data_IF_913408546141
#
_entry.id   IF_913408546141
#
_cell.length_a   1.000
_cell.length_b   1.000
_cell.length_c   1.000
_cell.angle_alpha   90.00
_cell.angle_beta   90.00
_cell.angle_gamma   90.00
#
_symmetry.space_group_name_H-M   'P 1'
#
loop_
_entity.id
_entity.type
_entity.pdbx_description
1 polymer ?
#
# COMPACT_ATOMS: atom_id res chain seq x y z
N UNK A 1 2.12 -20.75 -9.12
CA UNK A 1 3.29 -21.60 -10.15
C UNK A 1 4.40 -20.27 -9.73
N UNK A 2 5.48 -21.19 -9.31
CA UNK A 2 6.37 -20.58 -9.42
C UNK A 2 7.95 -21.07 -9.91
N UNK A 3 8.55 -20.38 -10.37
CA UNK A 3 10.11 -21.01 -11.26
C UNK A 3 10.95 -20.99 -9.95
N UNK A 4 11.98 -22.02 -9.39
CA UNK A 4 12.76 -21.99 -8.40
C UNK A 4 14.18 -21.91 -9.19
N UNK A 5 14.94 -20.82 -8.06
CA UNK A 5 15.93 -19.93 -8.89
C UNK A 5 16.89 -20.35 -7.57
N UNK A 6 18.40 -21.24 -8.37
CA UNK A 6 18.59 -21.45 -9.26
C UNK A 6 18.38 -22.72 -10.18
N UNK A 7 18.34 -23.66 -9.56
CA UNK A 7 17.98 -24.85 -9.86
C UNK A 7 16.51 -25.27 -10.73
N UNK A 8 16.25 -24.37 -10.69
CA UNK A 8 14.84 -24.39 -12.11
C UNK A 8 14.16 -25.39 -12.23
N UNK A 9 13.31 -25.78 -11.43
CA UNK A 9 12.33 -26.95 -11.16
C UNK A 9 11.09 -25.78 -11.35
N UNK A 10 10.09 -26.20 -11.22
CA UNK A 10 8.56 -25.53 -11.85
C UNK A 10 7.57 -26.09 -10.95
N UNK A 11 7.11 -24.99 -9.48
CA UNK A 11 6.92 -24.99 -8.51
C UNK A 11 5.01 -24.82 -8.40
N UNK A 12 4.26 -26.01 -8.28
CA UNK A 12 2.44 -25.48 -8.33
C UNK A 12 2.24 -25.54 -6.64
N UNK A 13 1.52 -25.27 -6.50
CA UNK A 13 1.00 -25.15 -4.63
C UNK A 13 -0.70 -24.94 -5.09
N UNK A 14 -0.97 -25.80 -3.95
CA UNK A 14 -2.52 -26.03 -3.99
C UNK A 14 -2.83 -26.88 -4.94
N UNK A 15 -2.11 -28.19 -5.09
CA UNK A 15 -2.79 -28.66 -6.59
C UNK A 15 -3.11 -30.24 -6.43
N UNK A 16 -3.32 -31.18 -7.02
CA UNK A 16 -3.79 -32.85 -7.55
C UNK A 16 -2.69 -33.49 -6.04
N UNK A 17 -3.22 -34.28 -5.56
CA UNK A 17 -2.24 -35.47 -4.92
C UNK A 17 -2.11 -36.05 -6.00
N UNK A 18 -2.50 -36.46 -7.12
CA UNK A 18 -2.58 -37.71 -8.13
C UNK A 18 -2.78 -37.15 -9.23
N UNK A 19 -1.55 -36.83 -10.31
CA UNK A 19 -1.11 -36.60 -11.64
C UNK A 19 -2.42 -36.87 -12.23
N UNK A 20 -3.77 -35.84 -12.63
CA UNK A 20 -4.31 -35.71 -13.77
C UNK A 20 -5.45 -35.79 -13.33
N UNK A 21 -5.44 -36.48 -12.01
CA UNK A 21 -6.95 -36.29 -11.21
C UNK A 21 -7.52 -35.15 -10.48
N UNK A 22 -8.36 -34.58 -11.21
CA UNK A 22 -9.20 -33.20 -10.19
C UNK A 22 -9.91 -33.64 -9.44
N UNK A 23 -10.26 -34.70 -8.67
CA UNK A 23 -11.16 -35.05 -7.78
C UNK A 23 -9.74 -35.15 -6.95
N UNK A 24 -9.03 -35.43 -6.83
CA UNK A 24 -7.85 -35.78 -5.72
C UNK A 24 -7.01 -33.99 -5.16
N UNK A 25 -7.57 -33.07 -4.97
CA UNK A 25 -7.27 -31.60 -4.88
C UNK A 25 -6.94 -31.40 -3.64
N UNK A 26 -5.98 -31.23 -3.24
CA UNK A 26 -5.76 -30.73 -2.09
C UNK A 26 -4.66 -29.49 -1.70
N UNK A 27 -5.74 -27.81 -1.49
CA UNK A 27 -5.59 -27.14 -1.53
C UNK A 27 -3.84 -26.82 -0.41
N UNK A 28 -3.51 -27.70 0.47
CA UNK A 28 -1.83 -27.55 0.89
C UNK A 28 -0.93 -28.75 0.11
N UNK A 29 -1.22 -28.99 -0.68
CA UNK A 29 -0.07 -29.81 -1.70
C UNK A 29 0.71 -29.16 -2.23
N UNK A 30 1.79 -29.28 -2.24
CA UNK A 30 3.16 -28.82 -2.96
C UNK A 30 3.40 -29.53 -4.16
N UNK A 31 3.49 -29.61 -5.28
CA UNK A 31 4.75 -30.29 -6.30
C UNK A 31 5.33 -29.34 -7.27
N UNK A 32 6.61 -30.36 -7.61
CA UNK A 32 7.87 -29.58 -8.22
C UNK A 32 7.92 -30.40 -8.85
N UNK A 33 8.40 -30.50 -10.25
CA UNK A 33 9.11 -30.60 -11.56
C UNK A 33 10.42 -31.30 -11.15
N UNK A 34 10.41 -32.25 -12.19
CA UNK A 34 12.39 -32.61 -12.00
C UNK A 34 13.23 -31.36 -12.68
N UNK A 35 14.30 -31.24 -12.20
CA UNK A 35 15.00 -29.89 -12.65
C UNK A 35 14.90 -29.96 -13.83
N UNK A 36 15.04 -28.46 -14.27
CA UNK A 36 15.58 -28.14 -16.16
C UNK A 36 14.26 -28.80 -17.05
N UNK A 37 13.64 -29.88 -16.12
CA UNK A 37 12.38 -30.30 -17.33
C UNK A 37 10.56 -29.97 -16.64
N UNK A 38 9.94 -29.23 -17.06
CA UNK A 38 8.64 -28.83 -16.85
C UNK A 38 7.67 -29.72 -17.79
N UNK A 39 8.29 -31.21 -17.71
CA UNK A 39 7.02 -31.81 -18.25
C UNK A 39 7.65 -33.46 -16.73
N UNK A 40 8.14 -33.36 -16.33
CA UNK A 40 8.09 -34.46 -15.14
C UNK A 40 8.20 -34.27 -13.61
N UNK A 41 6.44 -34.79 -13.49
CA UNK A 41 6.26 -34.75 -11.90
C UNK A 41 6.12 -36.00 -11.18
N UNK A 42 6.44 -36.95 -11.44
CA UNK A 42 5.87 -38.65 -10.63
C UNK A 42 7.84 -38.56 -10.32
N UNK A 43 7.97 -38.36 -8.95
CA UNK A 43 8.84 -38.61 -7.69
C UNK A 43 9.47 -39.75 -8.39
N UNK A 44 10.60 -39.67 -8.66
CA UNK A 44 11.61 -41.33 -8.47
C UNK A 44 13.07 -41.46 -8.27
N UNK A 45 13.92 -42.37 -7.71
CA UNK A 45 14.96 -42.54 -7.14
C UNK A 45 15.92 -41.65 -7.93
N UNK A 46 15.84 -41.78 -8.95
CA UNK A 46 16.48 -40.96 -10.47
C UNK A 46 16.38 -39.54 -10.48
N UNK A 47 15.26 -38.81 -10.23
CA UNK A 47 14.91 -37.53 -10.14
C UNK A 47 15.00 -36.61 -9.60
N UNK A 48 14.70 -35.26 -9.33
CA UNK A 48 14.33 -34.70 -8.22
C UNK A 48 12.88 -33.80 -8.49
N UNK A 49 12.20 -34.65 -9.21
CA UNK A 49 10.64 -34.54 -8.74
C UNK A 49 10.19 -34.72 -8.07
N UNK A 50 9.50 -34.31 -6.99
CA UNK A 50 8.83 -34.22 -5.83
C UNK A 50 7.37 -33.19 -5.17
N UNK A 51 7.36 -33.90 -4.35
CA UNK A 51 6.07 -33.21 -3.08
C UNK A 51 6.06 -33.11 -2.08
N UNK A 52 5.55 -32.06 -1.39
CA UNK A 52 5.35 -31.58 0.15
C UNK A 52 3.95 -31.37 0.48
N UNK A 53 3.31 -31.68 1.63
CA UNK A 53 2.45 -31.21 2.19
C UNK A 53 2.37 -30.45 3.28
N UNK A 54 1.57 -29.13 2.77
CA UNK A 54 2.23 -28.39 4.22
C UNK A 54 1.31 -28.19 5.77
N UNK A 55 1.87 -28.26 6.86
CA UNK A 55 1.09 -28.92 7.79
C UNK A 55 0.05 -27.63 8.65
N UNK A 56 0.36 -26.71 8.51
CA UNK A 56 -0.46 -25.27 9.58
C UNK A 56 -1.25 -24.57 8.15
N UNK A 57 -2.53 -24.08 8.18
CA UNK A 57 -3.64 -23.55 7.00
C UNK A 57 -4.22 -24.40 6.23
N UNK A 58 -5.53 -23.87 6.11
CA UNK A 58 -6.60 -24.49 5.21
C UNK A 58 -6.18 -24.61 3.94
N UNK A 59 -5.49 -23.59 3.50
CA UNK A 59 -5.18 -23.83 1.89
C UNK A 59 -3.56 -22.31 1.74
N UNK A 60 -3.18 -22.70 0.42
CA UNK A 60 -2.26 -22.40 0.00
C UNK A 60 -2.79 -20.55 -0.23
N UNK A 61 -2.41 -19.66 0.02
CA UNK A 61 -3.23 -18.54 -0.43
C UNK A 61 -2.22 -17.57 -1.77
N UNK A 62 -0.81 -17.84 -1.66
CA UNK A 62 -0.13 -17.44 -2.14
C UNK A 62 1.29 -17.80 -2.22
N UNK A 63 2.58 -17.50 -3.08
CA UNK A 63 3.70 -17.52 -2.66
C UNK A 63 4.69 -16.24 -3.70
N UNK A 64 6.03 -15.82 -3.03
CA UNK A 64 6.84 -15.06 -4.07
C UNK A 64 8.53 -15.54 -3.81
N UNK A 65 9.01 -15.08 -4.58
CA UNK A 65 10.22 -16.00 -5.02
C UNK A 65 10.94 -14.52 -4.17
N UNK A 66 11.43 -14.77 -2.88
CA UNK A 66 12.67 -14.24 -2.64
C UNK A 66 14.05 -14.34 -2.79
N UNK A 67 15.27 -13.37 -2.17
CA UNK A 67 16.54 -13.73 -2.84
C UNK A 67 17.33 -15.16 -2.24
N UNK A 68 16.93 -15.92 -1.08
CA UNK A 68 17.16 -17.60 -0.67
C UNK A 68 16.43 -18.40 -0.57
N UNK A 69 15.06 -18.03 -0.98
CA UNK A 69 14.01 -19.14 -0.80
C UNK A 69 12.47 -18.73 -1.11
N UNK A 70 11.81 -19.30 -1.56
CA UNK A 70 10.64 -19.07 -1.56
C UNK A 70 9.87 -18.83 -0.68
N UNK A 71 8.97 -17.66 -0.57
CA UNK A 71 8.14 -17.77 0.25
C UNK A 71 6.53 -18.49 0.21
N UNK A 72 5.99 -18.82 0.83
CA UNK A 72 4.56 -19.78 0.68
C UNK A 72 4.18 -19.30 2.18
N UNK A 73 2.58 -18.36 1.92
CA UNK A 73 1.74 -18.23 2.33
C UNK A 73 0.68 -19.18 2.30
N UNK A 74 0.20 -19.70 3.56
CA UNK A 74 -1.46 -19.92 4.12
C UNK A 74 -1.91 -18.98 3.92
N UNK A 75 -3.67 -19.04 4.11
CA UNK A 75 -4.64 -18.77 5.31
C UNK A 75 -3.61 -18.29 6.66
N UNK A 76 -3.29 -18.77 7.43
CA UNK A 76 -2.79 -18.56 8.87
C UNK A 76 -1.27 -18.50 8.56
N UNK A 77 -0.33 -19.10 7.85
CA UNK A 77 1.09 -18.91 8.16
C UNK A 77 1.98 -18.61 7.58
N UNK A 78 3.17 -18.74 7.23
CA UNK A 78 4.22 -18.50 6.76
C UNK A 78 5.21 -19.25 6.62
N UNK A 79 5.74 -20.19 5.54
CA UNK A 79 6.48 -21.00 5.21
C UNK A 79 7.51 -20.57 4.30
N UNK A 80 8.34 -21.16 4.19
CA UNK A 80 9.98 -21.22 3.24
C UNK A 80 10.22 -22.65 2.73
N UNK A 81 10.12 -22.38 1.32
CA UNK A 81 11.08 -23.42 0.68
C UNK A 81 12.25 -23.36 -0.24
N UNK A 82 13.02 -23.54 0.55
CA UNK A 82 14.52 -23.87 0.16
C UNK A 82 15.67 -24.96 -0.96
N UNK A 83 15.72 -24.82 -1.97
CA UNK A 83 16.99 -25.72 -2.06
C UNK A 83 17.88 -26.47 -1.31
N UNK A 84 17.65 -27.33 -1.14
CA UNK A 84 18.84 -27.97 -0.26
C UNK A 84 19.43 -29.78 -0.94
N UNK A 85 18.95 -29.59 -1.65
CA UNK A 85 19.48 -31.51 -2.70
C UNK A 85 19.09 -32.11 -2.68
N UNK A 86 19.76 -33.28 -2.69
CA UNK A 86 19.27 -34.66 -2.62
C UNK A 86 19.61 -35.37 -1.38
N UNK A 87 18.80 -36.01 -0.93
CA UNK A 87 18.01 -36.89 -1.33
C UNK A 87 16.54 -36.13 -1.15
N UNK A 88 16.24 -35.36 -0.54
CA UNK A 88 15.53 -33.81 -0.20
C UNK A 88 15.24 -32.60 -1.24
N UNK A 89 14.99 -32.90 -2.35
CA UNK A 89 15.38 -31.76 -3.34
C UNK A 89 15.13 -30.29 -2.78
N UNK A 90 13.72 -29.88 -1.66
CA UNK A 90 13.83 -28.75 -1.13
C UNK A 90 13.68 -29.32 0.26
N UNK A 91 13.77 -28.00 1.39
CA UNK A 91 14.02 -27.83 2.64
C UNK A 91 12.11 -26.71 3.14
N UNK A 92 11.18 -27.32 3.64
CA UNK A 92 10.72 -26.78 3.61
C UNK A 92 10.16 -26.21 5.60
N UNK A 93 10.51 -24.74 6.21
CA UNK A 93 10.07 -24.90 7.54
C UNK A 93 9.19 -23.76 7.33
N UNK A 94 8.26 -23.50 8.67
CA UNK A 94 7.48 -23.03 9.17
C UNK A 94 8.14 -21.45 9.44
N UNK A 95 8.02 -20.16 9.23
CA UNK A 95 8.60 -19.40 10.03
C UNK A 95 7.57 -18.17 10.50
N UNK A 96 6.23 -18.50 10.23
CA UNK A 96 5.43 -17.34 11.02
C UNK A 96 4.19 -18.74 11.62
N UNK A 97 3.66 -18.13 11.95
CA UNK A 97 2.35 -18.25 12.53
C UNK A 97 0.98 -17.30 13.27
N UNK A 98 0.18 -17.69 12.49
CA UNK A 98 -1.20 -16.37 13.07
C UNK A 98 -0.87 -15.11 11.82
N UNK A 99 -0.18 -15.05 10.67
CA UNK A 99 0.10 -14.04 9.97
C UNK A 99 0.03 -14.52 8.30
N UNK A 100 -0.95 -15.17 8.01
CA UNK A 100 -1.13 -15.63 6.59
C UNK A 100 -1.59 -14.69 5.94
N UNK A 101 -1.69 -14.99 4.56
CA UNK A 101 -1.91 -13.81 3.56
C UNK A 101 -3.27 -13.62 3.14
N UNK A 102 -3.85 -12.24 3.16
CA UNK A 102 -5.30 -12.14 2.87
C UNK A 102 -5.88 -12.26 1.97
N UNK A 103 -4.60 -12.17 0.43
CA UNK A 103 -5.21 -12.28 -0.79
C UNK A 103 -3.91 -12.53 -1.76
N UNK A 104 -4.35 -13.70 -2.80
CA UNK A 104 -2.93 -14.52 -3.52
C UNK A 104 -2.16 -12.95 -4.22
N UNK A 105 -2.59 -11.86 -4.63
CA UNK A 105 -1.53 -10.93 -4.94
C UNK A 105 -1.20 -9.48 -3.49
N UNK A 106 -1.10 -9.58 -2.66
CA UNK A 106 -1.02 -9.26 -1.25
C UNK A 106 0.19 -9.24 -0.73
N UNK A 107 1.15 -9.68 -1.29
CA UNK A 107 2.43 -10.15 -1.06
C UNK A 107 3.59 -9.39 -1.95
N UNK A 108 4.89 -8.98 -1.59
CA UNK A 108 5.24 -8.51 -2.30
C UNK A 108 6.79 -8.71 -1.79
N UNK A 109 8.12 -8.69 -1.98
CA UNK A 109 9.89 -9.44 -1.75
C UNK A 109 10.62 -7.89 -2.09
N UNK A 110 11.21 -7.72 -1.37
CA UNK A 110 11.85 -6.31 -1.96
C UNK A 110 12.68 -6.18 -1.04
N UNK A 111 14.75 -5.55 -0.93
CA UNK A 111 15.59 -5.90 -0.72
C UNK A 111 15.74 -7.49 0.51
N UNK A 112 15.33 -8.26 -0.37
CA UNK A 112 15.62 -9.83 0.94
C UNK A 112 14.42 -9.72 2.01
N UNK A 113 13.43 -8.88 1.99
CA UNK A 113 12.47 -8.94 2.94
C UNK A 113 11.17 -9.13 2.25
N UNK A 114 9.99 -10.27 2.82
CA UNK A 114 9.46 -9.93 2.24
C UNK A 114 7.92 -9.07 3.36
N UNK A 115 6.67 -8.51 2.31
CA UNK A 115 5.98 -7.91 2.84
C UNK A 115 4.81 -8.33 2.65
N UNK A 116 3.54 -8.17 3.54
CA UNK A 116 2.57 -8.52 2.88
C UNK A 116 1.33 -8.03 3.96
N UNK A 117 -0.03 -8.09 3.45
CA UNK A 117 -1.12 -7.70 4.19
C UNK A 117 -1.80 -9.21 4.57
N UNK A 118 -1.93 -9.06 6.17
CA UNK A 118 -2.76 -9.97 6.35
C UNK A 118 -3.77 -10.11 7.11
N UNK A 119 -4.74 -10.40 7.17
CA UNK A 119 -6.04 -10.63 8.07
C UNK A 119 -6.47 -9.73 9.21
N UNK A 120 -4.81 -10.03 9.87
CA UNK A 120 -4.36 -9.50 11.61
C UNK A 120 -3.13 -8.29 11.51
N UNK A 121 -3.45 -7.65 10.42
CA UNK A 121 -2.34 -6.73 10.28
C UNK A 121 -1.05 -6.75 9.31
N UNK A 122 -0.80 -5.86 9.09
CA UNK A 122 0.95 -5.90 8.23
C UNK A 122 1.84 -6.75 8.79
N UNK A 123 2.62 -7.87 7.76
CA UNK A 123 3.70 -8.13 8.49
C UNK A 123 4.99 -8.04 7.72
N UNK A 124 6.27 -8.07 8.33
CA UNK A 124 7.26 -8.10 7.19
C UNK A 124 8.46 -9.39 7.91
N UNK A 125 9.07 -10.15 6.88
CA UNK A 125 9.97 -11.21 7.24
C UNK A 125 11.33 -11.16 6.40
N UNK A 126 12.28 -10.99 7.33
CA UNK A 126 13.81 -10.35 6.96
C UNK A 126 14.65 -11.48 7.99
N UNK A 127 14.19 -12.82 7.78
CA UNK A 127 15.31 -13.78 8.35
C UNK A 127 14.15 -13.56 9.99
N UNK A 128 13.42 -12.67 10.28
CA UNK A 128 12.27 -12.92 11.48
C UNK A 128 11.13 -12.45 11.02
N UNK A 129 10.00 -13.32 11.17
CA UNK A 129 8.85 -12.42 11.43
C UNK A 129 8.74 -11.42 12.69
N UNK A 130 8.24 -10.29 11.57
CA UNK A 130 7.90 -8.96 12.42
C UNK A 130 6.53 -8.46 11.99
N UNK A 131 6.06 -7.78 12.47
CA UNK A 131 4.17 -7.39 12.71
C UNK A 131 4.65 -5.84 12.57
N UNK A 132 4.53 -4.89 11.19
CA UNK A 132 4.49 -3.83 11.07
C UNK A 132 3.70 -2.92 11.79
N UNK A 133 3.88 -1.97 12.44
CA UNK A 133 3.00 -0.86 13.11
C UNK A 133 2.53 0.31 12.27
N UNK A 134 1.27 -0.02 12.06
CA UNK A 134 0.34 0.73 11.20
C UNK A 134 -0.81 1.80 12.11
N UNK A 135 0.21 3.22 11.86
CA UNK A 135 -0.81 4.12 12.84
C UNK A 135 -2.26 4.73 11.78
N UNK A 136 -2.25 4.03 10.25
CA UNK A 136 -3.84 3.76 9.50
C UNK A 136 -4.41 2.84 9.96
N UNK A 137 -4.25 1.28 10.52
CA UNK A 137 -4.69 0.20 10.94
C UNK A 137 -6.11 0.40 11.02
N UNK A 138 -6.91 1.22 11.70
CA UNK A 138 -8.16 1.12 11.87
C UNK A 138 -9.17 1.81 10.66
N UNK A 139 -8.32 3.12 10.47
CA UNK A 139 -8.55 3.25 8.67
C UNK A 139 -8.92 2.39 7.86
N UNK A 140 -7.89 1.72 7.65
CA UNK A 140 -8.12 0.22 6.81
C UNK A 140 -8.53 -0.87 7.32
N UNK A 141 -8.87 -1.46 7.97
CA UNK A 141 -9.62 -2.97 8.58
C UNK A 141 -10.52 -2.22 9.02
N UNK A 142 -11.28 -1.18 9.00
CA UNK A 142 -12.51 -0.94 9.57
C UNK A 142 -13.44 -0.76 8.18
N UNK A 143 -12.78 -0.20 7.28
CA UNK A 143 -13.60 -0.40 5.91
C UNK A 143 -13.33 -0.93 5.21
N UNK A 144 -12.28 -2.30 5.56
CA UNK A 144 -11.65 -3.25 4.56
C UNK A 144 -12.63 -4.28 3.82
N UNK A 145 -13.35 -4.60 2.63
CA UNK A 145 -14.37 -5.58 1.90
C UNK A 145 -13.38 -6.86 2.34
N UNK A 146 -13.57 -7.83 3.14
CA UNK A 146 -13.35 -9.11 2.93
C UNK A 146 -13.46 -9.87 2.18
N UNK A 147 -14.43 -9.73 1.49
CA UNK A 147 -15.25 -10.86 0.67
C UNK A 147 -14.16 -10.98 -0.77
N UNK A 148 -13.87 -9.42 -0.63
CA UNK A 148 -13.01 -9.24 -2.26
C UNK A 148 -11.85 -9.21 -1.95
N UNK A 149 -11.38 -10.06 -1.04
CA UNK A 149 -9.63 -10.17 -1.06
C UNK A 149 -9.05 -10.51 -1.55
N UNK A 150 -9.59 -11.18 -2.82
CA UNK A 150 -8.66 -11.96 -3.74
C UNK A 150 -8.24 -10.56 -5.03
N UNK A 151 -9.04 -9.76 -4.67
CA UNK A 151 -8.76 -8.62 -5.50
C UNK A 151 -7.88 -7.39 -5.21
N UNK A 152 -7.33 -7.62 -3.76
CA UNK A 152 -6.01 -7.04 -3.24
C UNK A 152 -4.94 -7.07 -4.11
N UNK A 153 -4.11 -5.87 -4.45
CA UNK A 153 -3.30 -5.86 -5.24
C UNK A 153 -1.83 -5.58 -4.28
N UNK A 154 -0.32 -5.88 -4.30
CA UNK A 154 0.50 -5.23 -3.43
C UNK A 154 1.52 -4.96 -4.78
N UNK A 155 1.96 -3.73 -4.76
CA UNK A 155 3.03 -3.27 -5.49
C UNK A 155 4.28 -2.67 -5.02
N UNK A 156 5.21 -2.76 -5.41
CA UNK A 156 6.47 -2.04 -5.23
C UNK A 156 6.54 -0.78 -6.21
N UNK A 157 6.96 0.23 -5.38
CA UNK A 157 7.41 1.67 -6.21
C UNK A 157 8.95 2.18 -5.40
N UNK A 158 9.82 1.07 -6.66
CA UNK A 158 11.23 1.36 -6.04
C UNK A 158 11.68 2.77 -6.36
N UNK A 159 11.23 3.62 -6.91
CA UNK A 159 11.60 4.98 -7.05
C UNK A 159 11.65 5.96 -5.73
N UNK A 160 10.32 5.85 -4.86
CA UNK A 160 10.08 6.25 -3.94
C UNK A 160 10.49 5.54 -2.53
N UNK A 161 10.60 4.04 -2.64
CA UNK A 161 10.97 3.62 -1.70
C UNK A 161 9.11 3.14 -1.15
N UNK A 162 8.60 2.61 -1.61
CA UNK A 162 7.18 2.48 -1.01
C UNK A 162 6.53 0.99 -1.43
N UNK A 163 5.70 0.93 -0.87
CA UNK A 163 4.85 -0.33 -0.97
C UNK A 163 3.20 -0.21 -0.96
N UNK A 164 2.73 -0.55 -1.80
CA UNK A 164 1.40 -0.28 -2.19
C UNK A 164 0.05 -1.55 -1.71
N UNK A 165 -0.83 -1.35 -0.74
CA UNK A 165 -1.39 -2.61 -0.91
C UNK A 165 -3.09 -1.70 -1.49
N UNK A 166 -3.28 -1.93 -2.86
CA UNK A 166 -4.64 -1.40 -3.25
C UNK A 166 -5.65 -2.64 -2.83
N UNK A 167 -6.76 -2.27 -2.26
CA UNK A 167 -8.12 -3.01 -1.80
C UNK A 167 -9.25 -2.40 -2.38
N UNK A 168 -10.25 -2.97 -1.47
CA UNK A 168 -11.78 -2.80 -1.64
C UNK A 168 -12.17 -1.85 -0.53
N UNK A 169 -12.99 -0.88 -0.51
CA UNK A 169 -13.69 -0.32 0.81
C UNK A 169 -14.72 -1.19 0.79
N UNK A 170 -15.34 -1.05 2.05
CA UNK A 170 -16.43 -2.18 2.73
C UNK A 170 -17.67 -1.37 1.64
N UNK A 171 -18.26 -2.59 0.89
CA UNK A 171 -19.15 -2.51 -0.15
C UNK A 171 -19.09 -2.69 -1.63
N UNK A 172 -17.41 -2.12 -1.71
CA UNK A 172 -17.35 -1.55 -2.52
C UNK A 172 -16.45 -3.13 -3.66
N UNK A 173 -16.94 -3.46 -4.82
CA UNK A 173 -16.50 -4.83 -5.80
C UNK A 173 -15.26 -4.16 -6.62
N UNK A 174 -14.55 -3.48 -6.59
CA UNK A 174 -13.88 -3.25 -7.47
C UNK A 174 -12.57 -2.35 -6.57
N UNK A 175 -11.18 -2.51 -6.79
CA UNK A 175 -10.84 -1.46 -6.02
C UNK A 175 -10.83 -0.39 -5.88
N UNK A 176 -10.73 0.56 -4.59
CA UNK A 176 -10.74 2.21 -4.65
C UNK A 176 -10.38 2.52 -3.71
N UNK A 177 -9.32 2.16 -3.14
CA UNK A 177 -8.28 2.33 -1.63
C UNK A 177 -6.69 1.86 -1.90
N UNK A 178 -6.32 2.34 -1.41
CA UNK A 178 -4.81 2.22 -1.11
C UNK A 178 -4.21 2.90 -0.14
N UNK A 179 -3.53 1.79 0.46
CA UNK A 179 -2.47 1.97 2.33
C UNK A 179 -0.81 2.04 1.31
N UNK A 180 -0.57 2.93 2.20
CA UNK A 180 1.12 2.69 1.56
C UNK A 180 2.27 3.55 2.15
N UNK A 181 2.91 1.94 2.22
CA UNK A 181 4.29 2.29 3.54
C UNK A 181 5.23 2.29 2.75
N UNK A 182 6.23 3.14 3.52
CA UNK A 182 7.50 3.74 3.11
C UNK A 182 8.07 3.23 3.89
N UNK A 183 8.86 2.07 3.43
CA UNK A 183 10.16 1.20 3.59
C UNK A 183 11.60 1.72 3.86
N UNK A 184 11.90 3.07 3.05
CA UNK A 184 13.05 3.60 2.68
C UNK A 184 12.70 4.99 4.24
N UNK A 185 12.17 5.62 4.52
CA UNK A 185 11.86 6.87 5.08
C UNK A 185 11.20 6.42 6.35
N UNK A 186 10.77 4.98 7.00
CA UNK A 186 10.66 4.38 7.90
C UNK A 186 11.85 4.30 8.71
N UNK A 187 12.37 5.10 9.35
CA UNK A 187 13.36 4.53 10.31
C UNK A 187 13.31 5.23 12.09
N UNK A 188 14.29 4.43 12.38
CA UNK A 188 14.15 4.46 13.99
C UNK A 188 12.73 4.59 15.18
N UNK A 189 12.09 3.45 14.23
CA UNK A 189 10.70 3.10 14.72
C UNK A 189 9.51 4.32 14.44
N UNK A 190 9.78 4.95 13.87
CA UNK A 190 8.68 5.57 12.90
C UNK A 190 8.46 5.13 11.41
N UNK A 191 6.87 4.83 11.73
CA UNK A 191 6.40 3.80 10.62
C UNK A 191 5.39 4.96 9.71
N UNK A 192 6.11 5.53 8.43
CA UNK A 192 5.74 6.43 7.36
C UNK A 192 4.62 5.69 6.75
N UNK A 193 3.35 5.93 7.07
CA UNK A 193 1.85 5.37 6.56
C UNK A 193 1.50 6.76 5.61
N UNK A 194 0.71 6.15 4.41
CA UNK A 194 -0.34 7.32 3.90
C UNK A 194 -1.25 5.92 3.29
N UNK A 195 -2.65 6.69 3.32
CA UNK A 195 -4.15 6.62 2.59
C UNK A 195 -3.89 7.31 1.17
N UNK A 196 -4.94 6.76 0.46
CA UNK A 196 -5.01 7.23 -0.89
C UNK A 196 -5.99 6.45 -1.68
N UNK A 197 -7.24 7.42 -2.44
CA UNK A 197 -8.21 6.48 -3.24
C UNK A 197 -7.66 5.86 -4.56
N UNK A 198 -6.71 6.12 -4.84
CA UNK A 198 -6.24 5.64 -5.83
C UNK A 198 -6.71 3.78 -6.20
N UNK A 199 -6.92 3.47 -7.10
CA UNK A 199 -7.75 2.69 -7.15
C UNK A 199 -6.97 1.98 -8.63
N UNK A 200 -5.72 0.84 -8.07
CA UNK A 200 -5.01 0.37 -9.09
C UNK A 200 -5.13 -1.41 -8.86
N UNK A 201 -6.02 -1.78 -9.91
CA UNK A 201 -5.85 -3.62 -10.14
C UNK A 201 -5.01 -4.02 -10.59
N UNK A 202 -3.79 -3.53 -10.94
CA UNK A 202 -2.20 -4.22 -10.86
C UNK A 202 -1.32 -3.33 -10.91
N UNK A 203 -0.14 -4.01 -10.69
CA UNK A 203 0.73 -3.03 -10.13
C UNK A 203 2.17 -3.54 -10.95
N UNK A 204 3.09 -2.82 -11.66
CA UNK A 204 4.57 -3.35 -11.82
C UNK A 204 5.17 -2.48 -11.72
N UNK A 205 6.16 -2.85 -10.65
CA UNK A 205 7.84 -1.55 -10.60
C UNK A 205 8.28 -1.15 -12.11
N UNK A 206 8.95 -0.47 -12.45
CA UNK A 206 9.47 0.55 -13.43
C UNK A 206 10.53 -0.92 -13.99
N UNK A 207 10.94 -1.81 -13.51
CA UNK A 207 11.80 -3.24 -14.55
C UNK A 207 12.01 -2.70 -15.88
N UNK A 208 11.48 -3.01 -16.57
CA UNK A 208 11.92 -3.11 -18.08
C UNK A 208 12.07 -1.58 -19.22
N UNK A 209 10.69 -0.62 -18.13
CA UNK A 209 10.53 0.32 -18.95
C UNK A 209 11.11 1.65 -18.33
N UNK A 210 11.28 1.67 -17.35
CA UNK A 210 12.05 2.68 -16.42
C UNK A 210 11.12 3.30 -15.58
N UNK A 211 9.69 3.47 -15.83
CA UNK A 211 8.61 3.54 -14.93
C UNK A 211 7.88 2.60 -14.46
N UNK A 212 7.03 2.92 -12.96
CA UNK A 212 5.97 1.63 -12.95
C UNK A 212 4.36 1.77 -14.21
N UNK A 213 4.53 0.87 -13.46
CA UNK A 213 2.99 0.37 -14.63
C UNK A 213 1.58 -0.20 -14.32
N UNK A 214 0.81 0.45 -13.88
CA UNK A 214 -0.73 -0.17 -13.27
C UNK A 214 -2.01 -0.54 -14.43
N UNK A 215 -2.47 -1.09 -13.94
CA UNK A 215 -4.00 -1.19 -14.69
C UNK A 215 -4.99 -0.56 -13.50
N UNK A 216 -6.14 -0.27 -14.16
CA UNK A 216 -7.79 0.50 -13.10
C UNK A 216 -8.36 -0.89 -13.71
N UNK A 217 -9.89 -0.69 -13.32
CA UNK A 217 -11.02 -1.38 -14.03
C UNK A 217 -12.00 -0.32 -13.70
N UNK A 218 -12.85 0.50 -14.39
CA UNK A 218 -14.23 0.92 -14.99
C UNK A 218 -14.88 -0.37 -15.18
N UNK A 219 -15.74 -0.44 -14.18
CA UNK A 219 -16.94 -1.29 -14.55
C UNK A 219 -18.39 -0.59 -14.98
N UNK A 220 -18.30 0.57 -14.79
CA UNK A 220 -19.13 1.45 -15.50
C UNK A 220 -18.83 2.21 -17.14
N UNK A 221 -17.63 1.87 -17.93
CA UNK A 221 -17.15 1.85 -19.32
C UNK A 221 -17.08 0.64 -19.77
N UNK A 222 -17.78 0.53 -20.80
CA UNK A 222 -17.46 -0.66 -21.82
C UNK A 222 -16.73 0.04 -23.22
N UNK A 223 -16.62 1.09 -22.63
CA UNK A 223 -15.87 1.93 -24.03
C UNK A 223 -13.87 1.40 -24.46
N UNK A 224 -13.98 -0.09 -24.71
CA UNK A 224 -12.59 -0.69 -25.45
C UNK A 224 -12.80 -0.44 -26.71
N UNK A 225 -11.75 0.02 -27.49
CA UNK A 225 -11.23 0.15 -28.83
C UNK A 225 -10.85 -1.40 -29.66
N UNK A 226 -10.79 -2.46 -29.19
CA UNK A 226 -10.37 -3.21 -29.82
C UNK A 226 -11.49 -4.40 -29.66
N UNK A 227 -12.25 -4.62 -28.64
CA UNK A 227 -13.46 -5.58 -28.56
C UNK A 227 -14.68 -5.10 -28.68
N UNK A 228 -15.37 -5.84 -29.45
CA UNK A 228 -16.95 -5.42 -30.10
C UNK A 228 -17.73 -5.89 -29.30
N UNK A 229 -18.76 -5.69 -28.78
CA UNK A 229 -19.90 -6.17 -27.82
C UNK A 229 -19.23 -6.20 -26.37
N UNK A 230 -18.39 -5.61 -25.82
CA UNK A 230 -17.99 -5.54 -24.58
C UNK A 230 -19.17 -4.75 -23.50
N UNK A 231 -19.62 -5.48 -22.22
CA UNK A 231 -20.99 -5.34 -21.68
C UNK A 231 -19.90 -5.57 -20.04
N UNK A 232 -19.04 -5.79 -19.69
CA UNK A 232 -18.49 -6.16 -18.19
C UNK A 232 -17.42 -5.03 -18.00
N UNK A 233 -17.39 -3.63 -18.34
CA UNK A 233 -16.10 -3.03 -18.09
C UNK A 233 -15.13 -2.90 -18.75
N UNK A 234 -14.29 -2.16 -18.64
CA UNK A 234 -13.14 -1.58 -19.14
C UNK A 234 -11.73 -1.39 -18.15
N UNK A 235 -10.46 -1.96 -18.86
CA UNK A 235 -8.92 -1.68 -18.34
C UNK A 235 -8.30 -0.52 -18.68
N UNK A 236 -8.02 0.24 -17.58
CA UNK A 236 -7.29 1.38 -18.22
C UNK A 236 -6.00 1.20 -18.19
N UNK A 237 -5.01 1.51 -18.47
CA UNK A 237 -3.20 1.36 -18.28
C UNK A 237 -3.01 2.74 -18.29
N UNK A 238 -2.19 2.83 -17.37
CA UNK A 238 -1.41 3.95 -16.78
C UNK A 238 0.18 3.58 -16.48
N UNK A 239 0.79 4.20 -17.19
CA UNK A 239 2.04 4.96 -16.57
C UNK A 239 1.89 5.87 -15.32
N UNK A 240 3.08 5.17 -14.25
CA UNK A 240 3.10 6.04 -13.04
C UNK A 240 4.33 7.02 -13.08
N UNK A 241 4.52 7.69 -12.17
CA UNK A 241 5.03 9.13 -12.15
C UNK A 241 5.43 9.42 -13.39
N UNK A 242 4.71 9.98 -13.63
CA UNK A 242 4.37 11.11 -14.88
C UNK A 242 3.54 12.28 -14.57
N UNK A 243 3.83 13.36 -14.54
CA UNK A 243 3.17 14.02 -14.25
C UNK A 243 2.56 14.56 -12.42
N UNK A 244 1.66 15.17 -11.84
CA UNK A 244 0.60 15.34 -11.16
C UNK A 244 -0.62 15.13 -11.39
N UNK A 245 -0.93 14.27 -12.10
CA UNK A 245 -2.54 13.84 -12.11
C UNK A 245 -2.92 12.39 -12.52
N UNK A 246 -4.19 11.96 -12.67
CA UNK A 246 -4.50 11.18 -13.66
C UNK A 246 -4.49 11.38 -14.59
N UNK A 247 -4.18 11.01 -15.94
CA UNK A 247 -4.09 11.24 -17.60
C UNK A 247 -4.93 10.20 -18.32
N UNK A 248 -5.68 10.18 -18.60
CA UNK A 248 -6.06 9.15 -19.53
C UNK A 248 -6.31 9.82 -21.27
N UNK A 249 -6.98 9.09 -22.11
CA UNK A 249 -6.43 9.81 -23.28
C UNK A 249 -7.94 10.90 -23.85
N UNK A 250 -9.23 10.84 -22.88
CA UNK A 250 -10.06 11.60 -23.08
C UNK A 250 -9.58 12.59 -21.70
N UNK A 251 -9.25 12.13 -20.65
CA UNK A 251 -9.78 13.40 -19.33
C UNK A 251 -8.22 13.11 -18.74
N UNK A 252 -8.51 14.36 -17.81
CA UNK A 252 -7.42 14.36 -17.02
C UNK A 252 -8.24 15.24 -15.30
N UNK A 253 -7.92 13.97 -14.59
CA UNK A 253 -8.43 13.94 -13.23
C UNK A 253 -7.52 14.35 -12.35
N UNK A 254 -7.95 15.36 -11.00
CA UNK A 254 -6.91 15.62 -10.34
C UNK A 254 -6.60 14.46 -9.01
N UNK A 255 -4.93 14.50 -8.63
CA UNK A 255 -5.10 13.77 -8.00
C UNK A 255 -4.89 14.33 -6.72
N UNK A 256 -6.46 14.24 -6.04
CA UNK A 256 -6.11 15.03 -4.45
C UNK A 256 -4.90 14.81 -3.46
N UNK A 257 -4.33 15.72 -2.86
CA UNK A 257 -3.50 15.31 -1.28
C UNK A 257 -3.54 16.14 -0.32
N UNK A 258 -3.38 15.71 1.07
CA UNK A 258 -3.43 16.76 1.91
C UNK A 258 -2.74 15.94 3.27
N UNK A 259 -1.98 16.89 3.81
CA UNK A 259 -1.71 16.34 5.06
C UNK A 259 -2.25 17.26 6.19
N UNK A 260 -2.24 17.27 7.58
CA UNK A 260 -3.03 17.62 8.38
C UNK A 260 -2.04 17.01 9.87
N UNK A 261 -1.84 17.94 10.26
CA UNK A 261 -0.94 18.24 11.63
C UNK A 261 -1.78 17.65 12.82
N UNK A 262 -1.35 16.91 13.34
CA UNK A 262 -2.00 17.32 14.87
C UNK A 262 -2.12 18.53 15.83
N UNK A 263 -3.41 18.55 16.35
CA UNK A 263 -3.83 19.89 17.50
C UNK A 263 -2.31 20.28 17.93
N UNK A 264 -1.90 21.61 17.78
CA UNK A 264 -0.97 22.17 18.87
C UNK A 264 -1.70 23.26 19.05
N UNK A 265 -1.19 23.84 20.52
CA UNK A 265 -1.73 24.79 21.81
C UNK A 265 -0.44 25.44 21.82
N UNK A 266 -0.84 26.94 22.77
CA UNK A 266 0.51 27.51 23.19
C UNK A 266 0.30 26.84 25.10
N UNK A 267 1.10 26.93 25.84
CA UNK A 267 1.62 26.16 26.92
C UNK A 267 2.00 27.35 27.87
N UNK A 268 1.68 28.19 27.68
CA UNK A 268 1.84 29.51 28.59
C UNK A 268 0.57 29.65 29.49
N UNK A 269 1.53 29.08 30.91
CA UNK A 269 0.34 29.01 32.19
C UNK A 269 -0.80 27.60 32.35
N UNK A 270 -0.32 26.49 31.32
CA UNK A 270 -1.05 25.24 31.02
C UNK A 270 -1.21 24.95 30.18
N UNK A 271 -1.75 23.79 29.60
CA UNK A 271 -1.58 23.81 27.90
C UNK A 271 -3.16 24.14 28.16
N UNK A 272 -3.84 24.53 26.94
CA UNK A 272 -5.47 25.09 26.53
C UNK A 272 -6.26 26.08 27.76
N UNK A 273 -4.72 26.96 28.76
CA UNK A 273 -5.68 27.89 29.65
C UNK A 273 -5.65 29.43 28.49
N UNK A 274 -4.83 29.67 27.49
CA UNK A 274 -5.06 30.66 26.60
C UNK A 274 -5.44 30.20 25.03
N UNK A 275 -6.46 31.04 24.72
CA UNK A 275 -6.23 30.70 23.33
C UNK A 275 -4.73 31.59 22.41
N UNK A 276 -4.57 30.83 21.62
CA UNK A 276 -3.83 30.74 20.38
C UNK A 276 -4.41 31.63 19.23
N UNK A 277 -3.44 32.76 19.36
CA UNK A 277 -3.97 34.06 17.81
C UNK A 277 -2.94 33.78 17.21
N UNK A 278 -3.31 33.68 15.88
CA UNK A 278 -2.44 33.91 14.76
C UNK A 278 -2.70 34.61 13.96
N UNK A 279 -1.95 35.78 13.73
CA UNK A 279 -2.10 36.64 12.87
C UNK A 279 -1.50 36.72 11.40
N UNK A 280 -0.82 35.85 11.53
CA UNK A 280 -0.37 35.88 9.70
C UNK A 280 0.53 34.37 10.17
N UNK A 281 0.90 33.70 8.74
CA UNK A 281 1.95 32.92 8.30
C UNK A 281 2.88 33.03 7.26
N UNK A 282 3.99 32.79 6.90
CA UNK A 282 4.60 32.32 6.02
C UNK A 282 4.97 30.99 5.04
N UNK A 283 4.22 30.72 4.18
CA UNK A 283 4.42 29.83 3.37
C UNK A 283 5.88 29.49 2.89
N UNK A 284 6.44 28.40 3.22
CA UNK A 284 7.97 27.81 3.04
C UNK A 284 7.50 26.40 2.35
N UNK A 285 7.85 26.53 0.55
CA UNK A 285 7.66 25.34 -0.13
C UNK A 285 9.13 24.99 -0.28
N UNK A 286 9.68 24.11 -0.37
CA UNK A 286 10.98 23.67 -0.98
C UNK A 286 10.61 23.53 -2.74
N UNK A 287 9.59 23.17 -3.38
CA UNK A 287 8.99 23.02 -4.40
C UNK A 287 7.19 23.41 -4.49
N UNK A 288 7.09 24.20 -5.25
CA UNK A 288 5.24 24.18 -5.47
C UNK A 288 5.11 24.76 -6.64
N UNK A 289 4.45 24.10 -7.51
CA UNK A 289 3.74 24.15 -8.70
C UNK A 289 2.23 24.33 -8.27
N UNK A 290 1.62 25.51 -8.74
CA UNK A 290 0.34 25.85 -9.36
C UNK A 290 -0.26 25.97 -7.88
N UNK A 291 -1.55 26.34 -7.38
CA UNK A 291 -2.00 26.91 -6.20
C UNK A 291 -1.85 25.48 -5.00
N UNK A 292 -1.74 26.10 -4.08
CA UNK A 292 -1.68 24.80 -2.50
C UNK A 292 -2.73 25.93 -1.46
N UNK A 293 -3.78 24.70 -0.73
CA UNK A 293 -4.61 25.22 -0.40
C UNK A 293 -3.98 25.05 1.34
N UNK A 294 -3.71 26.31 2.31
CA UNK A 294 -3.79 26.16 3.54
C UNK A 294 -4.90 26.67 4.37
N UNK A 295 -5.39 25.26 5.45
CA UNK A 295 -5.92 25.87 6.49
C UNK A 295 -5.88 25.22 7.99
N UNK A 296 -6.32 26.43 8.41
CA UNK A 296 -5.62 26.50 9.78
C UNK A 296 -7.12 26.33 10.36
N UNK A 297 -6.97 24.97 11.02
CA UNK A 297 -8.29 24.53 11.48
C UNK A 297 -8.30 24.49 13.25
N UNK A 298 -8.91 25.25 13.50
CA UNK A 298 -9.56 25.71 15.06
C UNK A 298 -10.71 25.11 15.80
N UNK A 299 -9.88 24.57 17.03
CA UNK A 299 -10.70 24.00 18.38
C UNK A 299 -10.93 24.48 19.29
N UNK A 300 -11.49 24.80 20.15
CA UNK A 300 -11.40 25.38 21.28
C UNK A 300 -11.89 24.70 22.69
N UNK A 301 -12.31 23.96 22.56
CA UNK A 301 -12.64 22.32 23.58
C UNK A 301 -12.23 20.71 22.63
N UNK A 302 -11.60 20.18 23.55
CA UNK A 302 -11.48 18.54 22.64
C UNK A 302 -12.40 18.03 22.31
N UNK A 303 -14.06 18.56 23.17
CA UNK A 303 -15.26 17.65 22.32
C UNK A 303 -16.10 19.15 20.89
N UNK A 304 -15.08 19.99 20.83
CA UNK A 304 -15.82 20.68 19.54
C UNK A 304 -15.62 20.21 18.31
N UNK A 305 -16.32 20.56 17.44
CA UNK A 305 -15.87 20.19 15.74
C UNK A 305 -14.66 21.05 15.46
N UNK A 306 -13.72 20.85 14.70
CA UNK A 306 -13.06 21.43 14.36
C UNK A 306 -13.63 22.46 12.75
N UNK A 307 -13.14 24.17 12.65
CA UNK A 307 -13.97 24.73 12.19
C UNK A 307 -12.45 25.51 10.90
N UNK A 308 -12.84 25.91 10.04
CA UNK A 308 -11.26 26.44 9.33
C UNK A 308 -11.70 28.26 9.86
N UNK A 309 -10.73 28.43 9.85
CA UNK A 309 -9.97 30.03 10.18
C UNK A 309 -11.23 31.09 9.45
N UNK A 310 -11.91 32.16 9.54
CA UNK A 310 -12.52 32.82 9.22
C UNK A 310 -12.41 33.58 7.76
N UNK A 311 -10.84 33.77 7.84
CA UNK A 311 -10.17 34.48 6.86
C UNK A 311 -9.97 32.87 5.61
N UNK A 312 -9.69 31.85 5.88
CA UNK A 312 -8.99 30.54 5.59
C UNK A 312 -10.09 29.86 5.01
N UNK A 313 -10.24 28.89 4.06
CA UNK A 313 -9.04 28.18 3.25
C UNK A 313 -8.26 29.35 2.65
N UNK A 314 -6.65 29.13 2.85
CA UNK A 314 -5.99 30.52 2.33
C UNK A 314 -5.12 29.32 0.98
N UNK A 315 -5.68 29.92 -0.26
CA UNK A 315 -5.13 29.56 -1.69
C UNK A 315 -3.99 30.71 -1.79
N UNK A 316 -2.68 29.55 -1.73
CA UNK A 316 -1.40 30.52 -1.55
C UNK A 316 -0.81 29.85 -2.94
N UNK A 317 0.26 30.37 -4.13
CA UNK A 317 1.37 30.10 -5.02
C UNK A 317 2.71 30.03 -4.97
N UNK A 318 3.73 29.87 -5.71
CA UNK A 318 5.21 30.15 -5.80
C UNK A 318 5.41 31.41 -5.31
N UNK A 319 4.46 32.82 -5.78
CA UNK A 319 4.48 34.18 -5.39
C UNK A 319 4.06 34.49 -4.17
N UNK A 320 3.32 33.50 -3.02
CA UNK A 320 2.95 34.18 -2.15
C UNK A 320 4.02 34.45 -0.60
N UNK A 321 4.29 35.75 -0.55
CA UNK A 321 5.72 35.84 0.61
C UNK A 321 4.84 36.11 2.07
N UNK A 322 3.53 36.25 2.07
CA UNK A 322 2.55 36.20 3.08
C UNK A 322 1.52 35.81 3.20
N UNK A 323 0.58 35.80 4.37
CA UNK A 323 -0.53 35.76 4.42
C UNK A 323 -1.12 36.63 5.71
N UNK A 324 -1.71 36.99 5.64
CA UNK A 324 -2.31 37.88 6.86
C UNK A 324 -3.64 37.23 7.00
N UNK A 325 -3.80 36.70 8.17
CA UNK A 325 -4.97 36.09 9.01
C UNK A 325 -5.68 36.13 10.34
N UNK A 326 -6.85 35.90 10.71
CA UNK A 326 -7.13 36.20 11.88
C UNK A 326 -7.76 34.57 12.86
N UNK A 327 -6.86 34.01 12.88
CA UNK A 327 -7.30 32.63 13.78
C UNK A 327 -7.23 33.03 14.85
N UNK A 328 -8.13 32.36 15.81
CA UNK A 328 -8.16 32.63 17.35
C UNK A 328 -8.44 30.97 17.99
N UNK A 329 -7.66 29.99 18.44
CA UNK A 329 -8.56 29.18 18.95
C UNK A 329 -7.58 28.53 20.25
N UNK A 330 -8.09 27.53 21.14
CA UNK A 330 -6.90 26.98 21.67
C UNK A 330 -6.43 25.84 21.41
N UNK A 331 -6.83 25.37 20.51
CA UNK A 331 -5.90 23.95 19.65
C UNK A 331 -6.05 24.63 18.61
N UNK A 332 -5.26 23.83 17.77
CA UNK A 332 -5.04 24.80 16.14
C UNK A 332 -4.38 23.24 15.50
N UNK A 333 -5.25 22.91 14.44
CA UNK A 333 -3.93 22.09 13.35
C UNK A 333 -3.96 23.06 11.81
N UNK A 334 -2.99 22.32 11.05
CA UNK A 334 -2.38 22.89 10.25
C UNK A 334 -2.78 22.16 9.19
N UNK A 335 -3.48 22.16 8.04
CA UNK A 335 -3.64 21.34 7.13
C UNK A 335 -3.28 21.89 5.27
N UNK A 336 -2.56 21.15 4.72
CA UNK A 336 -2.07 21.88 3.50
C UNK A 336 -2.43 20.95 2.28
N UNK A 337 -2.89 21.16 1.11
CA UNK A 337 -4.01 20.41 0.05
C UNK A 337 -3.56 21.24 -0.92
N UNK A 338 -3.73 19.84 -2.49
CA UNK A 338 -3.84 20.18 -3.54
C UNK A 338 -5.36 19.83 -3.76
N UNK A 339 -5.96 20.95 -4.33
CA UNK A 339 -7.44 19.87 -4.69
C UNK A 339 -7.56 20.37 -5.86
N UNK A 340 -6.94 20.68 -7.10
CA UNK A 340 -7.37 20.46 -8.25
C UNK A 340 -5.99 20.38 -9.37
N UNK A 341 -6.69 19.91 -10.52
CA UNK A 341 -5.18 19.64 -11.51
C UNK A 341 -3.97 20.22 -11.14
N UNK A 342 -2.75 19.66 -12.24
CA UNK A 342 -1.69 20.40 -12.00
C UNK A 342 -1.05 21.13 -11.33
N UNK A 343 -1.26 20.26 -9.85
CA UNK A 343 -0.63 21.12 -8.47
C UNK A 343 0.49 19.58 -7.73
N UNK A 344 1.17 20.77 -7.30
CA UNK A 344 2.55 19.68 -6.46
C UNK A 344 3.24 20.88 -5.16
N UNK A 345 3.44 19.97 -4.76
CA UNK A 345 3.81 20.68 -3.62
C UNK A 345 5.03 20.15 -2.70
N UNK A 346 6.12 20.12 -2.55
CA UNK A 346 7.30 20.24 -1.12
C UNK A 346 7.09 20.55 0.08
N UNK A 347 6.45 20.15 1.20
CA UNK A 347 6.48 21.32 2.11
C UNK A 347 7.87 21.66 2.69
N UNK A 348 8.08 22.81 3.60
CA UNK A 348 9.60 23.22 4.22
C UNK A 348 9.09 23.92 5.47
N UNK A 349 10.24 24.30 5.69
CA UNK A 349 9.47 24.87 7.60
C UNK A 349 8.31 25.81 7.54
N UNK A 350 7.53 25.78 8.13
CA UNK A 350 6.41 26.20 8.13
C UNK A 350 6.38 27.09 9.19
N UNK A 351 5.84 28.65 9.11
CA UNK A 351 6.47 29.63 9.96
C UNK A 351 5.00 30.53 10.23
N UNK A 352 4.44 30.28 11.77
CA UNK A 352 3.20 30.91 12.02
C UNK A 352 3.96 32.42 13.34
N UNK A 353 3.22 32.80 12.96
CA UNK A 353 2.96 34.45 14.10
C UNK A 353 2.16 33.93 15.07
N UNK A 354 2.26 33.17 16.12
CA UNK A 354 1.06 32.80 16.99
C UNK A 354 1.48 33.36 18.39
N UNK A 355 0.90 34.04 18.98
CA UNK A 355 0.88 34.77 20.34
C UNK A 355 -0.33 34.07 21.36
N UNK A 356 0.03 34.40 22.92
CA UNK A 356 -1.22 34.15 23.44
C UNK A 356 -2.35 35.24 23.65
N UNK A 357 -3.61 34.78 23.47
CA UNK A 357 -4.52 35.84 23.94
C UNK A 357 -5.57 35.27 24.52
N UNK A 358 -6.30 36.06 25.85
CA UNK A 358 -6.87 36.28 26.89
C UNK A 358 -7.92 34.90 26.46
N UNK A 359 -8.04 34.87 28.02
CA UNK A 359 -8.57 33.11 27.92
C UNK A 359 -9.94 33.43 28.11
N UNK A 360 -11.02 33.63 27.59
CA UNK A 360 -12.38 33.80 27.39
C UNK A 360 -11.91 34.63 25.49
#
# INVERSE_FOLDING_TARGET
MIVSTPDRHLVFFGTETTIGDQTSQDDMFIRFSNQEDINTYTPTATNTAGTQRLADGSRIMGAVRGRDAIYVWTDTALFTQRFIGPPFTFGFAQVGTNCGLIGQNAAVEVDGAAYWFSENGFFRYAGALQSLPCLVEDFVFNDLNTTANQLINAGINNLFGEINWFYCSSGATVIDRCVTFNYIESLGGRPVWTTSTLDRTTWQDSAVFGKPHATDYDADSNNSYDVVGNTDGCTIYYEHETGTDQVTTTATTAITSNIESGDFDISQGGDGEFFAKIRRFIPDFVSQTGNTQITLQLRNYSNDSQASSSLGPFTVTSSTTKVDTRARARAISLKIANTAAQQNWKLGGFRLDIQPDGRR
#
